data_IF_938799171725
#
_entry.id   IF_938799171725
#
_cell.length_a   1.000
_cell.length_b   1.000
_cell.length_c   1.000
_cell.angle_alpha   90.00
_cell.angle_beta   90.00
_cell.angle_gamma   90.00
#
_symmetry.space_group_name_H-M   'P 1'
#
loop_
_entity.id
_entity.type
_entity.pdbx_description
1 polymer ?
#
# COMPACT_ATOMS: atom_id res chain seq x y z
N UNK A 1 64.14 -69.22 -69.20
CA UNK A 1 64.86 -70.25 -68.24
C UNK A 1 64.84 -69.14 -66.84
N UNK A 2 63.62 -69.41 -65.87
CA UNK A 2 64.02 -70.37 -65.11
C UNK A 2 65.22 -69.09 -63.90
N UNK A 3 64.40 -68.56 -63.13
CA UNK A 3 64.53 -69.01 -61.50
C UNK A 3 65.71 -68.10 -60.65
N UNK A 4 65.37 -67.93 -59.44
CA UNK A 4 64.58 -67.61 -58.07
C UNK A 4 65.32 -66.20 -57.59
N UNK A 5 64.22 -66.16 -56.26
CA UNK A 5 63.98 -66.41 -54.96
C UNK A 5 64.83 -65.76 -54.65
N UNK A 6 64.50 -65.39 -52.87
CA UNK A 6 64.13 -65.03 -52.07
C UNK A 6 65.15 -64.12 -50.87
N UNK A 7 64.11 -62.81 -50.19
CA UNK A 7 64.52 -62.78 -48.93
C UNK A 7 62.98 -62.05 -48.37
N UNK A 8 62.59 -62.31 -47.29
CA UNK A 8 61.28 -61.74 -46.43
C UNK A 8 62.32 -61.28 -45.07
N UNK A 9 61.90 -60.42 -44.32
CA UNK A 9 61.84 -59.90 -43.28
C UNK A 9 61.04 -58.86 -42.63
N UNK A 10 59.76 -58.69 -42.25
CA UNK A 10 59.30 -57.20 -41.19
C UNK A 10 58.36 -56.38 -42.06
N UNK A 11 56.91 -56.41 -41.96
CA UNK A 11 56.38 -57.17 -40.68
C UNK A 11 55.89 -55.92 -39.80
N UNK A 12 54.48 -55.75 -40.28
CA UNK A 12 53.62 -54.90 -39.22
C UNK A 12 52.92 -53.12 -39.73
N UNK A 13 52.64 -53.49 -40.84
CA UNK A 13 51.83 -51.84 -41.15
C UNK A 13 50.17 -51.83 -40.00
N UNK A 14 51.01 -50.84 -39.35
CA UNK A 14 49.49 -50.62 -38.48
C UNK A 14 48.25 -49.78 -39.49
N UNK A 15 47.85 -50.98 -39.92
CA UNK A 15 46.12 -50.34 -40.68
C UNK A 15 45.21 -49.66 -39.57
N UNK A 16 45.48 -48.71 -39.14
CA UNK A 16 44.55 -48.10 -38.30
C UNK A 16 43.15 -47.97 -39.56
N UNK A 17 41.88 -49.09 -39.47
CA UNK A 17 40.75 -48.72 -40.19
C UNK A 17 40.71 -47.53 -39.30
N UNK A 18 40.53 -46.41 -40.67
CA UNK A 18 39.86 -45.19 -39.99
C UNK A 18 38.77 -45.09 -39.47
N UNK A 19 38.10 -44.83 -38.28
CA UNK A 19 37.37 -45.30 -37.33
C UNK A 19 36.66 -43.91 -38.10
N UNK A 20 35.93 -43.44 -38.81
CA UNK A 20 34.91 -42.23 -39.28
C UNK A 20 34.11 -41.94 -37.66
N UNK A 21 34.43 -41.58 -36.99
CA UNK A 21 33.67 -40.97 -35.90
C UNK A 21 32.64 -39.91 -36.54
N UNK A 22 31.36 -40.67 -37.06
CA UNK A 22 30.06 -40.05 -37.64
C UNK A 22 30.08 -39.13 -36.10
N UNK A 23 30.32 -37.63 -36.08
CA UNK A 23 30.04 -36.57 -35.49
C UNK A 23 28.86 -37.06 -35.51
N UNK A 24 27.66 -37.44 -34.60
CA UNK A 24 26.67 -37.13 -34.30
C UNK A 24 26.28 -35.64 -33.99
N UNK A 25 26.87 -34.64 -34.85
CA UNK A 25 26.56 -33.07 -35.09
C UNK A 25 24.99 -33.32 -34.64
N UNK A 26 24.77 -33.58 -32.96
CA UNK A 26 23.49 -33.08 -32.68
C UNK A 26 23.61 -31.52 -32.25
N UNK A 27 23.45 -30.39 -33.38
CA UNK A 27 23.45 -29.46 -33.15
C UNK A 27 22.40 -29.49 -32.41
N UNK A 28 23.03 -28.18 -31.32
CA UNK A 28 22.14 -27.80 -29.91
C UNK A 28 20.95 -26.96 -30.38
N UNK A 29 19.94 -27.44 -29.61
CA UNK A 29 18.58 -27.11 -30.52
C UNK A 29 18.62 -25.44 -30.12
N UNK A 30 18.18 -24.94 -31.30
CA UNK A 30 18.14 -23.00 -30.92
C UNK A 30 16.53 -23.25 -30.71
N UNK A 31 16.36 -22.59 -29.18
CA UNK A 31 15.18 -21.91 -29.17
C UNK A 31 14.42 -20.14 -29.18
N UNK A 32 13.92 -19.95 -30.11
CA UNK A 32 13.26 -19.50 -30.14
C UNK A 32 12.68 -18.78 -28.93
N UNK A 33 12.17 -17.73 -28.45
CA UNK A 33 10.98 -17.23 -27.54
C UNK A 33 9.93 -17.19 -28.28
N UNK A 34 8.79 -17.51 -27.27
CA UNK A 34 7.41 -17.97 -28.14
C UNK A 34 6.82 -16.23 -28.12
N UNK A 35 6.02 -16.08 -29.40
CA UNK A 35 5.99 -14.36 -29.58
C UNK A 35 4.41 -13.77 -28.67
N UNK A 36 4.88 -13.29 -27.94
CA UNK A 36 3.39 -13.14 -27.32
C UNK A 36 3.83 -11.36 -27.50
N UNK A 37 1.82 -11.30 -27.40
CA UNK A 37 1.67 -9.46 -27.76
C UNK A 37 2.20 -8.93 -25.96
N UNK A 38 2.47 -7.72 -26.48
CA UNK A 38 2.87 -7.66 -25.18
C UNK A 38 1.70 -6.84 -24.01
N UNK A 39 1.92 -6.82 -22.43
CA UNK A 39 1.07 -6.30 -21.97
C UNK A 39 0.74 -5.08 -21.89
N UNK A 40 -0.96 -5.22 -21.71
CA UNK A 40 -1.40 -3.17 -22.02
C UNK A 40 -1.14 -2.68 -20.41
N UNK A 41 -0.52 -1.67 -20.93
CA UNK A 41 -0.50 -1.02 -19.45
C UNK A 41 -1.59 -0.19 -19.17
N UNK A 42 -2.20 -0.37 -17.66
CA UNK A 42 -3.48 0.27 -17.48
C UNK A 42 -2.72 1.81 -16.92
N UNK A 43 -3.38 2.63 -17.45
CA UNK A 43 -2.93 4.22 -17.04
C UNK A 43 -3.71 4.69 -15.68
N UNK A 44 -3.03 4.24 -14.55
CA UNK A 44 -3.14 4.69 -13.41
C UNK A 44 -3.25 5.65 -12.78
N UNK A 45 -4.46 5.95 -12.54
CA UNK A 45 -4.53 7.38 -11.71
C UNK A 45 -3.34 7.25 -10.63
N UNK A 46 -3.15 9.00 -10.19
CA UNK A 46 -1.44 8.64 -8.89
C UNK A 46 -2.10 8.37 -7.77
N UNK A 47 -3.88 8.65 -7.29
CA UNK A 47 -4.35 7.46 -6.26
C UNK A 47 -4.66 6.33 -6.48
N UNK A 48 -4.39 5.74 -7.63
CA UNK A 48 -5.28 4.05 -8.06
C UNK A 48 -3.91 3.80 -7.67
N UNK A 49 -2.46 3.88 -7.80
CA UNK A 49 -1.63 2.85 -7.97
C UNK A 49 -1.56 2.50 -6.65
N UNK A 50 -1.28 0.88 -6.91
CA UNK A 50 -0.51 -0.09 -6.17
C UNK A 50 0.55 0.48 -4.20
N UNK A 51 -0.59 0.27 -3.28
CA UNK A 51 0.10 0.69 -1.96
C UNK A 51 -0.34 0.13 -0.87
N UNK A 52 0.20 -0.28 0.34
CA UNK A 52 -0.20 -1.06 1.36
C UNK A 52 -1.43 -0.57 2.01
N UNK A 53 -1.78 0.81 2.21
CA UNK A 53 -2.48 1.83 3.10
C UNK A 53 -2.54 3.33 2.22
N UNK A 54 -3.54 4.00 2.36
CA UNK A 54 -3.59 5.18 2.98
C UNK A 54 -4.42 5.92 3.98
N UNK A 55 -3.82 7.41 4.06
CA UNK A 55 -3.60 8.15 5.18
C UNK A 55 -4.58 9.66 4.56
N UNK A 56 -5.62 9.94 5.18
CA UNK A 56 -5.94 11.50 5.09
C UNK A 56 -5.81 12.26 6.62
N UNK A 57 -5.27 13.60 6.42
CA UNK A 57 -5.07 14.35 7.80
C UNK A 57 -6.41 14.80 8.07
N UNK A 58 -7.22 14.95 9.19
CA UNK A 58 -8.39 15.35 9.74
C UNK A 58 -8.43 16.69 9.48
N UNK A 59 -9.58 17.18 8.64
CA UNK A 59 -9.56 18.70 8.37
C UNK A 59 -10.11 19.39 9.67
N UNK A 60 -8.82 20.48 9.59
CA UNK A 60 -9.27 21.58 11.16
C UNK A 60 -8.95 22.85 9.97
N UNK A 61 -10.08 23.69 10.02
CA UNK A 61 -9.54 24.86 9.62
C UNK A 61 -9.06 25.80 10.69
N UNK A 62 -8.24 26.76 10.24
CA UNK A 62 -7.89 28.19 11.01
C UNK A 62 -9.12 28.98 11.54
N UNK A 63 -10.13 28.56 12.95
CA UNK A 63 -11.29 29.20 13.02
C UNK A 63 -10.57 30.33 13.81
N UNK A 64 -9.35 31.45 13.14
CA UNK A 64 -8.98 32.32 14.20
C UNK A 64 -10.23 33.89 14.15
N UNK A 65 -9.77 34.43 15.35
CA UNK A 65 -10.97 35.71 15.36
C UNK A 65 -10.52 36.67 14.49
N UNK A 66 -9.69 37.46 13.97
CA UNK A 66 -9.04 37.65 13.42
C UNK A 66 -9.43 37.52 11.81
N UNK A 67 -10.75 37.93 10.84
CA UNK A 67 -11.14 37.50 10.11
C UNK A 67 -9.34 37.48 8.31
N UNK A 68 -8.92 38.33 8.67
CA UNK A 68 -7.40 38.48 7.93
C UNK A 68 -6.88 36.81 8.29
N UNK A 69 -6.91 36.50 9.48
CA UNK A 69 -5.91 34.86 9.36
C UNK A 69 -7.25 33.66 9.15
N UNK A 70 -8.61 33.90 9.14
CA UNK A 70 -9.56 33.27 9.35
C UNK A 70 -9.21 32.30 7.62
N UNK A 71 -9.49 30.95 8.08
CA UNK A 71 -10.07 30.22 7.01
C UNK A 71 -11.21 30.20 6.83
N UNK A 72 -11.90 29.89 5.77
CA UNK A 72 -13.03 29.62 5.73
C UNK A 72 -13.59 28.55 4.97
N UNK A 73 -12.19 27.45 4.84
CA UNK A 73 -12.95 26.45 4.10
C UNK A 73 -11.49 25.77 4.38
N UNK A 74 -11.55 24.40 4.58
CA UNK A 74 -10.39 23.55 4.22
C UNK A 74 -10.92 22.58 3.69
N UNK A 75 -10.45 22.17 3.00
CA UNK A 75 -11.05 21.24 1.35
C UNK A 75 -10.52 20.11 1.58
N UNK A 76 -11.13 18.86 1.03
CA UNK A 76 -10.40 17.88 1.11
C UNK A 76 -10.00 17.42 -0.16
N UNK A 77 -9.16 17.02 -0.81
CA UNK A 77 -9.00 16.77 -2.10
C UNK A 77 -7.48 15.73 -2.55
N UNK A 78 -7.47 14.87 -3.77
CA UNK A 78 -7.36 13.48 -4.46
C UNK A 78 -5.69 13.77 -3.54
N UNK A 79 -4.83 14.62 -3.67
CA UNK A 79 -3.69 15.33 -3.40
C UNK A 79 -3.61 15.31 -1.83
N UNK A 80 -4.28 15.18 -0.84
CA UNK A 80 -4.44 15.28 0.81
C UNK A 80 -4.26 13.59 1.40
N UNK A 81 -4.43 12.58 0.29
CA UNK A 81 -4.00 11.20 0.67
C UNK A 81 -2.55 10.74 0.73
N UNK A 82 -2.61 10.38 1.04
CA UNK A 82 -0.51 9.81 1.84
C UNK A 82 -0.70 8.34 1.82
N UNK A 83 0.46 7.83 0.68
CA UNK A 83 0.59 6.14 0.56
C UNK A 83 1.58 5.98 1.61
N UNK A 84 1.03 4.76 2.25
CA UNK A 84 1.64 4.16 3.37
C UNK A 84 2.48 3.16 2.73
N UNK A 85 3.47 3.23 3.23
CA UNK A 85 4.71 1.72 3.15
C UNK A 85 4.36 0.62 4.02
N UNK A 86 5.06 -0.21 3.36
CA UNK A 86 5.30 -2.03 3.57
C UNK A 86 5.48 -1.47 5.80
N UNK A 87 4.44 -2.30 6.13
CA UNK A 87 5.29 -2.26 8.05
C UNK A 87 3.89 -3.13 8.80
N UNK A 88 3.10 -3.21 9.54
CA UNK A 88 2.38 -3.73 10.69
C UNK A 88 1.10 -2.13 10.40
N UNK A 89 0.10 -3.20 10.34
CA UNK A 89 -1.95 -2.32 10.14
C UNK A 89 -1.47 -1.07 11.04
N UNK A 90 -1.17 -1.98 12.10
CA UNK A 90 -1.41 -0.47 13.41
C UNK A 90 -0.08 0.69 13.25
N UNK A 91 0.55 0.62 12.41
CA UNK A 91 1.83 1.51 12.66
C UNK A 91 2.39 2.33 11.63
N UNK A 92 2.70 3.50 11.18
CA UNK A 92 2.96 4.19 10.18
C UNK A 92 3.28 5.70 10.77
N UNK A 93 4.46 6.09 10.04
CA UNK A 93 5.03 7.60 10.24
C UNK A 93 4.11 8.76 11.12
N UNK A 94 3.14 8.69 10.14
CA UNK A 94 2.42 9.71 10.80
C UNK A 94 1.26 9.97 12.24
N UNK A 95 1.34 8.43 12.40
CA UNK A 95 0.72 7.96 13.51
C UNK A 95 1.89 7.71 14.79
N UNK A 96 2.62 7.08 14.43
CA UNK A 96 3.87 7.28 15.55
C UNK A 96 4.37 9.02 15.76
N UNK A 97 4.58 9.58 14.52
CA UNK A 97 4.35 11.38 14.97
C UNK A 97 3.59 11.52 16.23
N UNK A 98 2.06 11.12 16.10
CA UNK A 98 1.42 11.51 17.08
C UNK A 98 1.29 10.80 18.19
N UNK A 99 1.90 9.70 18.14
CA UNK A 99 2.12 8.81 19.62
C UNK A 99 3.23 9.69 19.95
N UNK A 100 4.37 10.07 19.56
CA UNK A 100 5.44 11.18 20.05
C UNK A 100 4.62 12.34 20.60
N UNK A 101 4.08 13.16 19.81
CA UNK A 101 3.05 14.03 20.23
C UNK A 101 2.47 14.28 21.15
N UNK A 102 1.48 13.21 21.73
CA UNK A 102 0.80 12.98 22.93
C UNK A 102 1.24 13.43 24.10
N UNK A 103 2.25 13.10 24.51
CA UNK A 103 2.82 14.01 26.20
C UNK A 103 1.91 12.94 26.96
N UNK A 104 1.27 14.05 27.68
CA UNK A 104 -0.21 12.84 28.86
C UNK A 104 -1.52 13.08 28.00
N UNK A 105 -1.91 13.22 26.88
CA UNK A 105 -3.12 13.16 26.31
C UNK A 105 -3.15 11.72 25.98
N UNK A 106 -4.51 11.44 26.03
CA UNK A 106 -5.18 10.33 25.55
C UNK A 106 -5.12 9.62 23.95
N UNK A 107 -4.07 8.88 23.20
CA UNK A 107 -4.16 8.46 21.93
C UNK A 107 -5.26 7.77 21.30
N UNK A 108 -6.37 8.39 20.70
CA UNK A 108 -7.84 7.35 20.24
C UNK A 108 -7.89 6.96 19.26
N UNK A 109 -8.04 5.97 19.03
CA UNK A 109 -7.77 4.79 17.51
C UNK A 109 -9.19 4.44 17.71
N UNK A 110 -9.54 3.79 16.39
CA UNK A 110 -10.17 2.93 16.13
C UNK A 110 -9.66 1.60 16.60
N UNK A 111 -10.32 0.85 17.44
CA UNK A 111 -10.25 -0.48 18.14
C UNK A 111 -11.52 -1.54 18.13
N UNK A 112 -11.52 -2.81 17.49
CA UNK A 112 -12.53 -2.67 17.75
C UNK A 112 -12.60 -4.12 18.96
N UNK A 113 -11.66 -4.04 19.48
CA UNK A 113 -11.79 -5.04 20.74
C UNK A 113 -12.66 -4.15 22.03
N UNK A 114 -12.68 -3.34 21.87
CA UNK A 114 -13.55 -2.60 22.69
C UNK A 114 -14.20 -1.29 22.60
N UNK A 115 -14.51 -0.95 20.96
CA UNK A 115 -14.77 0.02 20.67
C UNK A 115 -16.65 0.14 19.97
N UNK A 116 -17.05 1.78 20.04
CA UNK A 116 -18.09 1.30 19.44
C UNK A 116 -18.72 1.44 18.03
N UNK A 117 -17.71 0.97 17.15
CA UNK A 117 -18.02 0.38 15.57
C UNK A 117 -17.31 -0.68 15.44
N UNK A 118 -18.08 -1.71 15.54
CA UNK A 118 -17.52 -3.60 15.20
C UNK A 118 -18.84 -4.34 15.12
N UNK A 119 -18.12 -4.93 14.03
CA UNK A 119 -19.24 -6.64 14.34
C UNK A 119 -19.17 -7.64 14.54
N UNK A 120 -19.60 -8.05 15.66
CA UNK A 120 -19.38 -9.55 16.66
C UNK A 120 -18.89 -10.41 15.82
N UNK A 121 -18.24 -11.32 16.08
CA UNK A 121 -17.23 -12.32 15.40
C UNK A 121 -16.88 -12.15 13.61
N UNK A 122 -16.47 -11.03 13.77
CA UNK A 122 -15.77 -10.17 12.19
C UNK A 122 -14.83 -9.08 12.83
N UNK A 123 -14.07 -9.34 14.47
CA UNK A 123 -13.53 -8.20 14.87
C UNK A 123 -11.74 -8.15 14.94
N UNK A 124 -11.48 -9.50 14.83
CA UNK A 124 -9.64 -9.70 14.81
C UNK A 124 -9.09 -9.87 13.61
N UNK A 125 -8.83 -8.63 13.21
CA UNK A 125 -8.32 -8.02 11.71
C UNK A 125 -6.56 -8.80 12.11
N UNK A 126 -6.07 -9.48 11.52
CA UNK A 126 -4.49 -9.72 11.50
C UNK A 126 -3.28 -8.91 10.28
N UNK A 127 -4.59 -8.78 9.06
CA UNK A 127 -3.78 -8.41 8.13
C UNK A 127 -4.38 -6.94 7.72
N UNK A 128 -5.42 -6.57 8.43
CA UNK A 128 -5.86 -5.11 8.00
C UNK A 128 -6.04 -4.23 8.81
N UNK A 129 -5.96 -2.78 8.91
CA UNK A 129 -6.71 -2.15 10.46
C UNK A 129 -6.99 -0.93 9.46
N UNK A 130 -8.11 -0.05 9.67
CA UNK A 130 -8.74 0.66 9.30
C UNK A 130 -9.74 1.55 10.31
N UNK A 131 -9.56 2.53 10.12
CA UNK A 131 -10.91 4.16 10.37
C UNK A 131 -9.92 5.09 10.93
N UNK A 132 -9.62 5.89 12.34
CA UNK A 132 -9.58 6.58 12.75
C UNK A 132 -8.29 6.73 13.92
N UNK A 133 -7.00 7.76 13.82
CA UNK A 133 -6.32 7.69 15.01
C UNK A 133 -6.31 9.43 14.87
N UNK A 134 -6.17 9.83 16.81
CA UNK A 134 -6.36 11.34 16.42
C UNK A 134 -5.52 11.55 18.26
N UNK A 135 -5.89 12.94 18.46
CA UNK A 135 -5.65 13.40 19.62
C UNK A 135 -6.30 14.48 20.01
N UNK A 136 -7.05 14.59 21.09
CA UNK A 136 -8.18 15.49 21.50
C UNK A 136 -6.92 17.07 21.79
N UNK A 137 -6.35 17.54 20.91
CA UNK A 137 -5.60 18.23 20.83
C UNK A 137 -5.74 19.46 20.42
N UNK A 138 -6.75 20.75 20.51
CA UNK A 138 -6.37 22.03 19.61
C UNK A 138 -4.84 22.62 19.74
N UNK A 139 -4.79 23.50 18.82
CA UNK A 139 -3.84 23.71 18.62
C UNK A 139 -3.79 25.92 18.36
N UNK A 140 -3.63 26.11 19.45
CA UNK A 140 -4.39 27.97 19.47
C UNK A 140 -2.61 28.45 19.79
N UNK A 141 -2.06 29.17 18.69
CA UNK A 141 -0.48 29.90 18.70
C UNK A 141 -1.12 31.25 18.41
N UNK A 142 -1.35 32.41 19.33
CA UNK A 142 -1.84 33.55 18.14
C UNK A 142 -1.07 34.56 18.03
N UNK A 143 0.54 33.79 18.32
CA UNK A 143 2.32 34.47 17.93
C UNK A 143 2.09 34.05 16.63
N UNK A 144 1.31 33.17 15.71
CA UNK A 144 1.59 32.76 14.38
C UNK A 144 0.11 32.89 13.72
N UNK A 145 -0.67 33.25 14.53
CA UNK A 145 -2.09 33.31 13.75
C UNK A 145 -2.97 32.30 13.77
N UNK A 146 -2.44 31.09 14.47
CA UNK A 146 -3.52 29.73 14.26
C UNK A 146 -3.88 29.34 15.58
N UNK A 147 -5.36 29.08 15.22
CA UNK A 147 -6.21 28.22 15.96
C UNK A 147 -7.30 27.12 14.85
N UNK A 148 -6.62 26.42 15.96
CA UNK A 148 -7.55 24.82 15.33
C UNK A 148 -8.28 24.05 16.17
N UNK A 149 -9.22 23.58 16.05
CA UNK A 149 -10.56 23.09 16.83
C UNK A 149 -10.46 21.86 16.43
N UNK A 150 -10.79 21.13 17.31
CA UNK A 150 -11.27 19.51 16.81
C UNK A 150 -9.80 18.66 16.84
N UNK A 151 -10.09 17.36 16.30
CA UNK A 151 -8.93 16.37 16.37
C UNK A 151 -7.63 16.30 15.79
N UNK A 152 -6.86 16.63 15.96
CA UNK A 152 -5.88 16.47 15.68
C UNK A 152 -5.11 15.18 15.34
N UNK A 153 -5.34 14.50 13.82
CA UNK A 153 -5.25 13.12 13.59
C UNK A 153 -5.02 12.80 12.16
N UNK A 154 -5.58 11.58 11.94
CA UNK A 154 -5.96 11.09 10.50
C UNK A 154 -6.70 9.87 10.22
N UNK A 155 -7.59 9.29 9.31
CA UNK A 155 -8.62 8.28 8.35
C UNK A 155 -7.49 7.87 7.87
N UNK A 156 -7.46 6.41 7.70
CA UNK A 156 -6.59 5.56 7.45
C UNK A 156 -6.99 3.86 7.20
N UNK A 157 -6.34 3.53 6.14
CA UNK A 157 -6.67 2.27 5.93
C UNK A 157 -4.83 1.91 5.60
N UNK A 158 -4.77 0.31 6.40
CA UNK A 158 -3.62 -0.44 5.98
C UNK A 158 -3.59 -1.76 6.13
N UNK A 159 -2.94 -2.37 4.94
CA UNK A 159 -2.93 -3.61 4.94
C UNK A 159 -1.29 -4.28 5.02
N UNK A 160 -1.34 -5.42 5.50
CA UNK A 160 0.26 -6.09 5.29
C UNK A 160 -0.30 -7.65 4.38
N UNK A 161 0.81 -8.11 3.97
CA UNK A 161 0.76 -9.27 3.46
C UNK A 161 -0.28 -9.20 1.83
N UNK A 162 -0.19 -8.51 0.79
CA UNK A 162 -1.07 -8.35 -0.31
C UNK A 162 -1.32 -9.82 -0.63
N UNK A 163 -2.65 -10.18 -0.94
CA UNK A 163 -3.01 -11.33 -1.38
C UNK A 163 -2.38 -11.67 -2.63
N UNK A 164 -1.22 -13.08 -2.46
CA UNK A 164 -1.13 -14.00 -3.71
C UNK A 164 -2.28 -14.87 -4.15
N UNK A 165 -3.32 -14.88 -3.65
CA UNK A 165 -4.16 -16.19 -3.91
C UNK A 165 -5.33 -15.31 -3.61
N UNK A 166 -6.58 -16.28 -4.28
CA UNK A 166 -7.99 -15.48 -4.35
C UNK A 166 -8.53 -16.71 -4.30
N UNK A 167 -9.74 -16.69 -3.22
CA UNK A 167 -10.95 -17.60 -3.51
C UNK A 167 -11.52 -17.50 -5.05
N UNK A 168 -12.14 -18.96 -5.64
CA UNK A 168 -13.02 -18.90 -6.54
C UNK A 168 -14.29 -19.04 -6.40
N UNK A 169 -15.11 -18.95 -5.27
CA UNK A 169 -16.78 -19.08 -4.52
C UNK A 169 -16.94 -17.68 -4.38
N UNK A 170 -17.95 -17.11 -3.83
CA UNK A 170 -19.02 -16.73 -3.84
C UNK A 170 -18.75 -16.18 -2.61
N UNK A 171 -17.62 -15.46 -1.67
CA UNK A 171 -17.45 -15.09 -0.63
C UNK A 171 -17.88 -14.02 0.38
N UNK A 172 -18.25 -13.53 1.06
CA UNK A 172 -18.66 -12.54 2.25
C UNK A 172 -17.92 -11.81 2.72
N UNK A 173 -17.58 -10.58 3.30
CA UNK A 173 -16.33 -10.21 4.10
C UNK A 173 -17.76 -9.03 4.65
N UNK A 174 -17.23 -9.01 6.33
CA UNK A 174 -18.00 -7.81 7.12
C UNK A 174 -16.69 -7.17 7.42
N UNK A 175 -17.17 -5.85 8.20
CA UNK A 175 -16.38 -4.82 8.87
C UNK A 175 -17.75 -3.61 8.71
N UNK A 176 -16.07 -2.80 9.03
CA UNK A 176 -16.31 -1.37 9.32
C UNK A 176 -15.98 -0.39 8.29
N UNK A 177 -16.93 0.84 8.49
CA UNK A 177 -16.35 1.73 7.81
C UNK A 177 -16.30 3.30 7.95
N UNK A 178 -15.24 4.00 7.96
CA UNK A 178 -15.35 5.29 8.77
C UNK A 178 -14.90 6.32 7.60
N UNK A 179 -15.30 7.79 8.12
CA UNK A 179 -15.20 9.10 7.34
C UNK A 179 -15.19 9.99 8.13
N UNK A 180 -14.67 10.65 7.33
CA UNK A 180 -14.09 12.41 7.84
C UNK A 180 -14.68 13.82 6.42
N UNK A 181 -15.35 13.91 6.44
CA UNK A 181 -15.79 15.45 6.06
C UNK A 181 -14.50 16.87 5.70
N UNK A 182 -14.71 17.53 4.51
CA UNK A 182 -14.01 18.89 4.95
C UNK A 182 -14.61 19.54 5.77
N UNK A 183 -13.43 21.05 6.55
CA UNK A 183 -14.55 21.80 7.41
C UNK A 183 -14.84 23.09 6.74
N UNK A 184 -15.98 23.58 6.98
CA UNK A 184 -16.61 25.04 6.21
C UNK A 184 -17.18 26.22 7.10
N UNK A 185 -17.18 27.50 7.01
CA UNK A 185 -17.66 27.76 8.35
C UNK A 185 -19.32 27.61 8.43
N UNK A 186 -19.72 27.50 9.38
CA UNK A 186 -20.77 27.29 9.63
C UNK A 186 -21.89 26.55 9.02
N UNK A 187 -21.27 25.14 8.45
CA UNK A 187 -21.29 24.24 7.75
C UNK A 187 -21.83 23.12 9.16
N UNK A 188 -23.21 22.36 8.94
CA UNK A 188 -23.42 21.45 10.07
C UNK A 188 -24.49 20.64 9.34
N UNK A 189 -24.16 18.91 9.58
CA UNK A 189 -25.46 18.40 9.62
C UNK A 189 -26.07 18.06 10.63
N UNK A 190 -27.39 18.39 10.58
CA UNK A 190 -28.46 17.78 11.85
C UNK A 190 -28.46 16.18 11.86
N UNK A 191 -28.54 15.66 11.14
CA UNK A 191 -28.39 14.16 11.01
C UNK A 191 -27.56 13.19 11.56
N UNK A 192 -26.05 14.12 11.65
CA UNK A 192 -24.57 13.87 12.61
C UNK A 192 -24.89 14.18 14.23
N UNK A 193 -25.58 15.33 14.01
CA UNK A 193 -25.18 16.11 15.44
C UNK A 193 -23.92 16.68 15.33
N UNK A 194 -24.65 18.12 16.49
CA UNK A 194 -23.25 19.18 16.49
C UNK A 194 -22.33 18.64 16.53
N UNK A 195 -22.27 18.03 17.91
CA UNK A 195 -20.75 17.34 17.66
C UNK A 195 -20.04 16.26 17.11
N UNK A 196 -20.59 16.17 15.84
CA UNK A 196 -19.79 15.55 14.72
C UNK A 196 -18.44 16.74 14.21
N UNK A 197 -19.15 18.17 14.19
CA UNK A 197 -18.29 19.23 13.64
C UNK A 197 -18.78 19.27 12.38
N UNK A 198 -17.86 19.58 11.03
CA UNK A 198 -18.66 20.04 9.60
C UNK A 198 -17.81 22.05 10.05
N UNK A 199 -17.97 22.62 11.03
CA UNK A 199 -17.41 24.18 11.18
C UNK A 199 -16.36 23.97 11.08
N UNK A 200 -15.51 23.86 12.59
CA UNK A 200 -13.78 24.19 12.80
C UNK A 200 -13.28 22.88 12.64
N UNK A 201 -14.07 21.97 12.57
CA UNK A 201 -13.25 20.98 11.93
C UNK A 201 -14.00 19.61 11.05
N UNK A 202 -13.61 18.76 10.15
CA UNK A 202 -14.37 18.23 9.45
C UNK A 202 -15.55 17.24 10.24
N UNK A 203 -16.61 17.00 10.15
CA UNK A 203 -17.42 15.64 10.51
C UNK A 203 -16.93 14.36 10.44
N UNK A 204 -16.45 13.83 12.11
CA UNK A 204 -15.98 12.07 11.65
C UNK A 204 -16.98 11.49 12.42
N UNK A 205 -16.92 10.46 11.78
CA UNK A 205 -17.36 9.23 12.00
C UNK A 205 -17.10 8.41 13.49
N UNK A 206 -16.44 9.23 14.36
CA UNK A 206 -15.42 8.60 15.64
C UNK A 206 -16.56 8.37 16.59
#
# INVERSE_FOLDING_TARGET
AVLLLSACAGGGSFDLDSVETVQDMHSKPKYEDEKSQPESQQDVSENSGAAYGFAVKLPRRNAHFNPKYKEKHKPLGSMDWRKLQRGEPNSFSERDELEKKRGSSELIESKWEDGQSRVVGYTDFTYVRSGYVYLNKNNINIKNNIVLFGPDGYLYYKGKEPSKELPSEKITYKGTWDYVTDAMEKQRFEGLGSAAGGDKSGALSA
#
